data_IF_460456143622
#
_entry.id   IF_460456143622
#
_cell.length_a   1.000
_cell.length_b   1.000
_cell.length_c   1.000
_cell.angle_alpha   90.00
_cell.angle_beta   90.00
_cell.angle_gamma   90.00
#
_symmetry.space_group_name_H-M   'P 1'
#
loop_
_entity.id
_entity.type
_entity.pdbx_description
1 polymer ?
#
# COMPACT_ATOMS: atom_id res chain seq x y z
N UNK A 1 13.39 -7.69 23.55
CA UNK A 1 11.90 -7.86 22.58
C UNK A 1 12.05 -7.78 21.14
N UNK A 2 12.72 -7.97 20.24
CA UNK A 2 13.19 -7.32 19.09
C UNK A 2 11.89 -6.58 18.34
N UNK A 3 11.87 -5.47 17.81
CA UNK A 3 10.61 -5.21 17.41
C UNK A 3 10.21 -5.28 16.10
N UNK A 4 9.58 -5.95 15.31
CA UNK A 4 9.02 -6.35 14.12
C UNK A 4 8.91 -5.29 13.21
N UNK A 5 9.89 -4.81 12.23
CA UNK A 5 10.26 -3.18 11.30
C UNK A 5 10.05 -3.68 10.00
N UNK A 6 9.67 -4.80 9.44
CA UNK A 6 9.47 -5.34 7.89
C UNK A 6 8.82 -6.74 8.44
N UNK A 7 7.10 -6.65 7.36
CA UNK A 7 6.45 -7.84 7.29
C UNK A 7 6.68 -8.15 5.77
N UNK A 8 6.64 -9.39 5.83
CA UNK A 8 7.13 -9.83 4.35
C UNK A 8 5.85 -11.45 4.29
N UNK A 9 4.83 -11.00 3.32
CA UNK A 9 3.96 -12.15 3.21
C UNK A 9 4.13 -12.54 1.75
N UNK A 10 4.53 -14.10 1.49
CA UNK A 10 4.66 -14.41 0.33
C UNK A 10 3.71 -16.10 0.22
N UNK A 11 3.37 -16.27 -1.15
CA UNK A 11 2.77 -17.46 -1.81
C UNK A 11 1.50 -17.95 -0.97
N UNK A 12 1.08 -17.02 -0.20
CA UNK A 12 0.02 -17.35 0.54
C UNK A 12 -1.71 -17.80 0.12
N UNK A 13 -2.33 -18.80 0.66
CA UNK A 13 -3.80 -18.68 -0.19
C UNK A 13 -4.63 -17.97 0.72
N UNK A 14 -4.35 -17.26 1.35
CA UNK A 14 -5.04 -16.56 2.38
C UNK A 14 -6.39 -15.50 1.20
N UNK A 15 -7.04 -15.37 1.38
CA UNK A 15 -8.58 -14.21 0.96
C UNK A 15 -8.41 -13.01 1.60
N UNK A 16 -8.51 -13.39 2.98
CA UNK A 16 -8.51 -11.85 3.75
C UNK A 16 -7.79 -12.27 5.38
N UNK A 17 -7.39 -10.96 5.31
CA UNK A 17 -5.91 -10.80 6.54
C UNK A 17 -7.08 -10.43 8.07
N UNK A 18 -7.82 -11.28 8.74
CA UNK A 18 -8.83 -10.78 9.76
C UNK A 18 -8.13 -10.05 11.15
N UNK A 19 -8.87 -9.20 10.96
CA UNK A 19 -8.35 -7.82 12.34
C UNK A 19 -9.14 -7.96 13.16
N UNK A 20 -9.18 -7.54 14.29
CA UNK A 20 -9.68 -7.73 15.64
C UNK A 20 -11.15 -6.90 15.11
N UNK A 21 -12.33 -7.49 15.58
CA UNK A 21 -13.46 -6.87 15.21
C UNK A 21 -14.18 -5.70 15.97
N UNK A 22 -13.66 -5.71 17.34
CA UNK A 22 -13.82 -4.29 17.95
C UNK A 22 -12.95 -2.97 18.17
N UNK A 23 -13.50 -1.99 18.51
CA UNK A 23 -12.82 -0.78 18.32
C UNK A 23 -11.38 -1.06 19.43
N UNK A 24 -11.70 -1.86 20.25
CA UNK A 24 -10.26 -2.18 21.53
C UNK A 24 -9.43 -2.69 20.69
N UNK A 25 -9.57 -4.07 19.53
CA UNK A 25 -8.79 -4.72 18.88
C UNK A 25 -8.46 -3.99 18.22
N UNK A 26 -8.80 -3.16 17.28
CA UNK A 26 -8.30 -1.68 16.29
C UNK A 26 -7.31 -0.91 16.88
N UNK A 27 -7.27 -0.70 17.83
CA UNK A 27 -6.45 0.24 18.72
C UNK A 27 -5.35 -0.56 19.24
N UNK A 28 -5.16 -1.85 19.72
CA UNK A 28 -4.10 -2.50 20.47
C UNK A 28 -3.57 -3.29 19.05
N UNK A 29 -4.18 -3.65 17.87
CA UNK A 29 -3.37 -3.82 16.89
C UNK A 29 -2.48 -2.77 16.46
N UNK A 30 -3.05 -1.58 16.18
CA UNK A 30 -2.08 -0.56 15.69
C UNK A 30 -1.53 -0.34 16.54
N UNK A 31 -1.54 -0.17 17.66
CA UNK A 31 -0.21 -0.21 18.86
C UNK A 31 0.72 -0.86 18.40
N UNK A 32 0.63 -2.55 18.36
CA UNK A 32 1.43 -3.44 18.25
C UNK A 32 2.06 -3.40 16.46
N UNK A 33 1.61 -2.86 15.84
CA UNK A 33 2.00 -2.45 14.54
C UNK A 33 2.63 -1.33 13.92
N UNK A 34 2.69 -0.09 15.44
CA UNK A 34 3.21 0.94 15.73
C UNK A 34 4.82 0.82 14.79
N UNK A 35 5.34 -0.54 15.01
CA UNK A 35 6.85 -0.20 14.77
C UNK A 35 6.82 -0.76 13.47
N UNK A 36 6.19 -1.30 12.39
CA UNK A 36 6.05 -1.98 11.38
C UNK A 36 6.47 -0.59 10.52
N UNK A 37 7.18 -0.73 9.43
CA UNK A 37 7.97 0.57 8.15
C UNK A 37 7.76 -0.29 7.33
N UNK A 38 8.42 -1.61 6.49
CA UNK A 38 7.70 -2.25 6.05
C UNK A 38 6.73 -3.57 5.46
N UNK A 39 5.90 -3.19 4.73
CA UNK A 39 4.95 -4.32 4.23
C UNK A 39 5.29 -4.98 2.84
N UNK A 40 5.65 -5.94 2.84
CA UNK A 40 6.07 -6.56 1.31
C UNK A 40 5.07 -7.99 1.14
N UNK A 41 4.28 -7.76 0.29
CA UNK A 41 2.63 -9.09 -0.37
C UNK A 41 3.39 -9.29 -1.62
N UNK A 42 3.64 -10.97 -1.79
CA UNK A 42 4.09 -11.29 -3.00
C UNK A 42 3.33 -12.31 -3.39
N UNK A 43 2.73 -12.32 -4.23
CA UNK A 43 1.62 -14.15 -4.72
C UNK A 43 0.72 -14.44 -3.66
N UNK A 44 0.47 -13.90 -3.58
CA UNK A 44 -1.09 -14.12 -2.70
C UNK A 44 -2.25 -13.90 -3.51
N UNK A 45 -2.38 -14.76 -4.24
CA UNK A 45 -3.31 -14.71 -5.19
C UNK A 45 -4.80 -14.59 -4.87
N UNK A 46 -5.06 -15.43 -3.73
CA UNK A 46 -6.09 -15.40 -3.21
C UNK A 46 -6.54 -13.61 -2.30
N UNK A 47 -5.47 -13.33 -2.11
CA UNK A 47 -5.72 -11.78 -1.47
C UNK A 47 -6.97 -10.93 -1.95
N UNK A 48 -7.65 -10.36 -0.92
CA UNK A 48 -8.84 -9.23 -1.81
C UNK A 48 -8.84 -8.03 -1.19
N UNK A 49 -8.34 -7.90 0.79
CA UNK A 49 -8.47 -7.08 1.37
C UNK A 49 -6.99 -6.65 1.87
N UNK A 50 -6.99 -5.37 1.79
CA UNK A 50 -5.38 -4.96 2.46
C UNK A 50 -5.68 -3.88 3.46
N UNK A 51 -7.42 -3.60 3.66
CA UNK A 51 -7.42 -2.40 4.58
C UNK A 51 -7.03 -2.25 5.75
N UNK A 52 -6.22 -3.39 6.41
CA UNK A 52 -5.48 -3.54 7.46
C UNK A 52 -4.07 -2.68 7.13
N UNK A 53 -3.93 -2.01 6.37
CA UNK A 53 -2.52 -1.52 6.20
C UNK A 53 -3.06 -0.09 6.97
N UNK A 54 -4.07 0.51 7.33
CA UNK A 54 -4.69 1.63 7.90
C UNK A 54 -3.99 1.43 9.41
N UNK A 55 -3.71 0.35 9.60
CA UNK A 55 -3.71 0.13 11.06
C UNK A 55 -1.78 -0.06 11.42
N UNK A 56 -1.12 0.47 10.11
CA UNK A 56 0.39 0.58 10.02
C UNK A 56 0.54 1.85 9.62
N UNK A 57 0.59 2.71 11.27
CA UNK A 57 0.59 4.40 11.29
C UNK A 57 2.31 4.69 10.63
N UNK A 58 3.21 4.03 10.64
CA UNK A 58 4.40 4.26 10.35
C UNK A 58 5.03 4.09 9.01
N UNK A 59 4.51 3.17 8.29
CA UNK A 59 4.67 3.17 6.99
C UNK A 59 5.49 3.29 6.62
N UNK A 60 6.32 3.58 5.93
CA UNK A 60 7.28 3.68 5.09
C UNK A 60 7.88 3.06 3.54
N UNK A 61 7.88 2.10 3.84
CA UNK A 61 7.55 1.20 2.30
C UNK A 61 6.47 0.25 2.10
N UNK A 62 6.05 0.47 0.67
CA UNK A 62 5.07 -0.37 0.79
C UNK A 62 5.18 -1.15 -0.93
N UNK A 63 5.57 -2.69 -0.87
CA UNK A 63 5.56 -3.02 -2.29
C UNK A 63 4.72 -4.29 -1.79
N UNK A 64 3.81 -4.30 -3.52
CA UNK A 64 2.10 -5.57 -3.58
C UNK A 64 3.03 -6.00 -4.77
N UNK A 65 2.95 -7.48 -5.16
CA UNK A 65 3.37 -8.33 -6.08
C UNK A 65 2.50 -9.18 -6.39
N UNK A 66 2.34 -9.33 -7.52
CA UNK A 66 1.45 -10.52 -7.89
C UNK A 66 0.40 -10.79 -7.47
N UNK A 67 -0.79 -10.50 -7.26
CA UNK A 67 -2.02 -10.34 -6.52
C UNK A 67 -3.08 -10.35 -7.40
N UNK A 68 -3.81 -11.28 -7.62
CA UNK A 68 -4.57 -11.30 -8.91
C UNK A 68 -5.90 -11.30 -8.29
N UNK A 69 -6.44 -10.81 -7.25
CA UNK A 69 -7.68 -10.44 -6.56
C UNK A 69 -8.09 -8.75 -6.19
N UNK A 70 -6.76 -8.15 -6.02
CA UNK A 70 -6.79 -6.75 -5.06
C UNK A 70 -7.57 -5.78 -6.41
N UNK A 71 -8.29 -5.57 -5.76
CA UNK A 71 -9.18 -4.02 -6.45
C UNK A 71 -8.81 -2.78 -6.19
N UNK A 72 -8.37 -2.82 -5.38
CA UNK A 72 -8.66 -1.86 -4.34
C UNK A 72 -7.38 -2.05 -2.71
N UNK A 73 -6.65 -1.32 -2.85
CA UNK A 73 -5.51 -1.46 -1.48
C UNK A 73 -6.30 -1.30 -0.36
N UNK A 74 -6.93 0.15 -0.38
CA UNK A 74 -7.95 0.44 0.53
C UNK A 74 -9.26 0.55 0.28
N UNK A 75 -9.94 -0.56 0.75
CA UNK A 75 -11.68 -0.44 0.23
C UNK A 75 -12.27 0.88 1.04
N UNK A 76 -13.25 1.45 0.51
CA UNK A 76 -13.98 2.75 0.78
C UNK A 76 -15.07 1.78 1.63
N UNK A 77 -15.49 1.07 0.88
CA UNK A 77 -16.52 -0.05 1.56
C UNK A 77 -16.95 -0.28 2.97
N UNK A 78 -15.11 -1.33 2.84
CA UNK A 78 -14.64 -1.66 4.06
C UNK A 78 -14.44 -0.78 5.61
N UNK A 79 -14.26 0.62 5.08
CA UNK A 79 -13.91 1.44 6.00
C UNK A 79 -15.30 1.92 6.50
N UNK A 80 -16.78 2.24 5.60
CA UNK A 80 -17.69 2.94 6.08
C UNK A 80 -18.29 1.65 6.70
N UNK A 81 -18.35 0.42 6.51
CA UNK A 81 -18.93 -0.48 7.66
C UNK A 81 -17.95 -1.19 8.52
N UNK A 82 -16.82 -0.44 8.98
CA UNK A 82 -16.06 -0.49 10.44
C UNK A 82 -16.15 1.04 11.42
N UNK A 83 -16.62 1.80 11.02
CA UNK A 83 -17.48 3.10 11.52
C UNK A 83 -19.03 2.85 11.79
N UNK A 84 -19.03 1.82 13.10
CA UNK A 84 -20.13 1.91 14.04
C UNK A 84 -20.49 3.40 14.19
N UNK A 85 -21.86 4.16 13.72
CA UNK A 85 -22.55 5.36 14.28
C UNK A 85 -21.80 6.19 15.03
N UNK A 86 -20.90 6.17 15.90
CA UNK A 86 -19.91 7.77 16.37
C UNK A 86 -19.60 8.49 15.78
N UNK A 87 -19.72 10.06 15.97
CA UNK A 87 -19.38 10.99 15.24
C UNK A 87 -17.76 11.54 14.99
N UNK A 88 -16.67 10.57 15.80
CA UNK A 88 -15.38 10.42 16.15
C UNK A 88 -14.80 9.16 15.99
N UNK A 89 -14.69 8.71 15.02
CA UNK A 89 -13.10 7.98 14.79
C UNK A 89 -12.19 8.73 14.19
N UNK A 90 -12.22 9.80 14.32
CA UNK A 90 -11.05 10.99 14.48
C UNK A 90 -9.91 10.26 14.33
N UNK A 91 -9.71 9.64 14.49
CA UNK A 91 -8.16 8.88 15.39
C UNK A 91 -7.41 7.75 13.90
N UNK A 92 -8.54 7.82 12.90
CA UNK A 92 -8.21 7.51 11.36
C UNK A 92 -7.79 8.50 10.42
N UNK A 93 -6.45 8.84 11.12
CA UNK A 93 -5.44 9.96 10.40
C UNK A 93 -5.70 9.46 8.93
N UNK A 94 -5.25 10.53 8.01
CA UNK A 94 -5.24 10.21 6.78
C UNK A 94 -4.05 8.97 6.65
N UNK A 95 -4.17 7.73 5.18
CA UNK A 95 -3.56 6.90 5.30
C UNK A 95 -2.13 7.84 5.33
N UNK A 96 -1.44 6.63 4.67
CA UNK A 96 0.19 6.66 4.57
C UNK A 96 0.86 7.84 4.47
N UNK A 97 0.51 8.61 5.47
CA UNK A 97 1.82 9.95 5.91
C UNK A 97 3.23 9.76 5.78
N UNK A 98 3.06 8.45 6.28
CA UNK A 98 4.96 8.08 6.05
C UNK A 98 5.65 7.59 5.08
N UNK A 99 4.45 7.30 4.14
CA UNK A 99 4.96 6.23 3.04
C UNK A 99 6.04 7.24 2.43
N UNK A 100 7.13 6.51 2.20
CA UNK A 100 8.29 6.91 0.96
C UNK A 100 8.27 6.35 -0.21
N UNK A 101 8.22 5.17 -0.29
CA UNK A 101 8.06 4.16 -1.14
C UNK A 101 7.59 3.15 -1.86
N UNK A 102 6.49 3.53 -2.96
CA UNK A 102 5.02 2.59 -3.55
C UNK A 102 5.43 1.69 -4.62
N UNK A 103 5.51 0.33 -4.30
CA UNK A 103 5.71 -0.49 -5.36
C UNK A 103 4.60 -1.51 -6.13
N UNK A 104 3.58 -1.48 -6.94
CA UNK A 104 2.79 -1.89 -7.40
C UNK A 104 3.07 -2.78 -8.70
N UNK A 105 3.10 -3.96 -8.52
CA UNK A 105 4.06 -4.85 -9.74
C UNK A 105 3.25 -6.02 -10.25
N UNK A 106 2.41 -6.30 -10.86
CA UNK A 106 1.44 -7.02 -11.70
C UNK A 106 0.29 -7.45 -10.78
N UNK A 107 -0.55 -6.49 -10.66
CA UNK A 107 -1.68 -6.19 -10.24
C UNK A 107 -3.14 -6.25 -10.70
N UNK A 108 -3.58 -7.14 -12.11
CA UNK A 108 -3.99 -7.27 -12.75
C UNK A 108 -5.69 -6.65 -12.76
N UNK A 109 -5.82 -6.55 -11.75
CA UNK A 109 -7.11 -6.21 -11.02
C UNK A 109 -7.61 -4.92 -10.64
N UNK A 110 -6.11 -4.00 -9.50
CA UNK A 110 -6.24 -2.87 -9.05
C UNK A 110 -6.57 -1.83 -10.03
N UNK A 111 -7.85 -1.32 -9.80
CA UNK A 111 -8.28 -0.08 -10.13
C UNK A 111 -8.22 1.16 -9.25
N UNK A 112 -7.59 1.42 -7.83
CA UNK A 112 -7.88 2.20 -7.22
C UNK A 112 -6.63 1.96 -6.15
N UNK A 113 -5.92 2.56 -5.36
CA UNK A 113 -5.22 2.82 -4.52
C UNK A 113 -6.10 3.36 -2.98
N UNK A 114 -6.86 4.30 -3.21
CA UNK A 114 -7.94 4.94 -2.70
C UNK A 114 -8.45 5.93 -3.47
N UNK A 115 -9.63 5.89 -2.54
CA UNK A 115 -11.41 6.33 -2.92
C UNK A 115 -11.10 7.89 -3.18
N UNK A 116 -10.34 8.51 -2.24
CA UNK A 116 -9.97 10.08 -2.70
C UNK A 116 -8.37 10.34 -2.51
N UNK A 117 -7.94 11.39 -2.81
CA UNK A 117 -6.79 12.24 -3.57
C UNK A 117 -6.06 12.20 -1.48
N UNK A 118 -4.96 11.57 -1.63
CA UNK A 118 -4.35 11.84 -0.65
C UNK A 118 -3.22 12.68 -0.40
N UNK A 119 -2.91 13.66 0.62
CA UNK A 119 -1.81 13.87 0.66
C UNK A 119 -0.41 13.23 1.34
N UNK A 120 0.75 13.10 0.09
CA UNK A 120 1.97 12.06 0.67
C UNK A 120 2.84 13.29 1.13
N UNK A 121 2.83 13.57 2.52
CA UNK A 121 3.89 14.11 2.25
C UNK A 121 5.30 13.90 2.34
N UNK A 122 5.78 12.50 2.31
CA UNK A 122 7.23 11.89 2.61
C UNK A 122 7.39 11.05 1.21
N UNK A 123 6.74 11.22 0.42
CA UNK A 123 6.34 10.00 -1.01
C UNK A 123 7.96 10.49 -1.83
N UNK A 124 8.53 9.66 -2.01
CA UNK A 124 9.75 9.97 -2.73
C UNK A 124 9.87 8.68 -4.14
N UNK A 125 8.76 7.65 -4.36
CA UNK A 125 8.89 7.34 -5.24
C UNK A 125 7.85 6.13 -5.19
N UNK A 126 7.40 5.86 -6.80
CA UNK A 126 6.18 4.86 -7.30
C UNK A 126 6.72 4.28 -7.99
N UNK A 127 6.76 3.13 -7.82
CA UNK A 127 6.73 2.10 -9.03
C UNK A 127 5.80 1.20 -9.53
N UNK A 128 5.03 1.60 -10.83
CA UNK A 128 3.52 0.50 -11.51
C UNK A 128 3.98 -0.43 -12.26
N UNK A 129 4.12 -1.40 -12.58
CA UNK A 129 4.42 -2.39 -13.67
C UNK A 129 3.10 -3.24 -13.61
N UNK A 130 2.65 -3.52 -14.86
CA UNK A 130 1.77 -4.88 -15.18
C UNK A 130 0.55 -4.36 -14.37
N UNK A 131 -0.41 -3.53 -14.06
CA UNK A 131 -1.20 -3.06 -13.36
C UNK A 131 -2.02 -2.15 -14.53
N UNK A 132 -2.84 -2.82 -15.33
CA UNK A 132 -3.93 -2.25 -16.87
C UNK A 132 -4.86 -1.83 -15.75
N UNK A 133 -5.25 -1.81 -14.80
CA UNK A 133 -6.22 -1.56 -14.77
C UNK A 133 -7.00 -0.16 -13.58
N UNK A 134 -5.10 0.05 -13.29
CA UNK A 134 -5.24 1.09 -12.49
C UNK A 134 -4.81 2.53 -13.10
N UNK A 135 -5.66 3.01 -13.49
CA UNK A 135 -6.21 4.47 -14.09
C UNK A 135 -5.69 5.73 -13.41
N UNK A 136 -5.74 5.59 -12.16
CA UNK A 136 -5.55 6.92 -11.55
C UNK A 136 -5.18 6.98 -10.07
N UNK A 137 -4.15 7.77 -9.69
CA UNK A 137 -3.01 7.84 -8.95
C UNK A 137 -3.90 8.77 -7.30
N UNK A 138 -4.06 8.25 -6.01
CA UNK A 138 -4.49 9.40 -5.22
C UNK A 138 -3.57 10.45 -5.07
N UNK A 139 -3.00 10.88 -6.19
CA UNK A 139 -1.94 12.38 -5.48
C UNK A 139 -2.83 13.38 -5.39
N UNK A 140 -2.79 13.96 -4.21
CA UNK A 140 -3.18 15.81 -4.38
C UNK A 140 -1.98 16.76 -4.54
N UNK A 141 -2.53 17.73 -5.54
CA UNK A 141 -1.52 18.75 -5.70
C UNK A 141 -0.49 19.27 -4.75
N UNK A 142 -0.60 18.86 -3.54
CA UNK A 142 -0.50 19.27 -2.15
C UNK A 142 1.17 18.18 -1.53
N UNK A 143 0.88 16.89 -2.30
CA UNK A 143 1.42 15.85 -1.55
C UNK A 143 3.40 15.99 -2.14
N UNK A 144 3.93 15.94 -1.25
CA UNK A 144 5.53 16.32 -1.54
C UNK A 144 6.17 17.17 -1.63
N UNK A 145 5.32 18.30 -0.68
CA UNK A 145 5.57 19.81 0.08
C UNK A 145 6.75 19.28 1.07
N UNK A 146 8.13 19.93 0.73
CA UNK A 146 9.18 20.27 1.72
C UNK A 146 9.82 19.00 1.70
N UNK A 147 10.15 18.17 1.48
CA UNK A 147 11.02 17.36 1.24
C UNK A 147 12.26 17.89 0.03
N UNK A 148 13.37 17.69 0.23
CA UNK A 148 14.59 18.26 -0.82
C UNK A 148 14.86 17.24 -1.96
N UNK A 149 13.64 16.19 -1.84
CA UNK A 149 13.71 15.05 -3.02
C UNK A 149 12.66 15.33 -4.00
N UNK A 150 13.28 15.16 -5.39
CA UNK A 150 12.08 15.19 -5.93
C UNK A 150 11.43 13.74 -6.32
N UNK A 151 9.81 14.05 -6.24
CA UNK A 151 9.21 12.10 -6.29
C UNK A 151 9.38 11.58 -7.50
N UNK A 152 9.57 10.06 -8.34
CA UNK A 152 10.01 9.57 -9.19
C UNK A 152 8.70 8.79 -9.27
N UNK A 153 8.18 8.67 -10.78
CA UNK A 153 7.10 8.06 -10.89
C UNK A 153 7.45 6.83 -11.51
N UNK A 154 7.82 5.76 -11.62
CA UNK A 154 8.48 5.10 -12.28
C UNK A 154 7.09 3.74 -12.84
N UNK A 155 7.73 3.54 -14.62
CA UNK A 155 6.57 2.85 -14.95
C UNK A 155 7.20 2.09 -16.22
N UNK A 156 6.77 0.78 -16.64
CA UNK A 156 6.87 0.34 -17.83
C UNK A 156 6.10 0.02 -19.04
N UNK A 157 4.78 0.44 -18.63
CA UNK A 157 3.64 0.18 -19.55
C UNK A 157 3.26 1.59 -20.04
N UNK A 158 3.34 1.86 -21.70
CA UNK A 158 3.17 2.77 -22.31
C UNK A 158 1.71 3.11 -22.22
N UNK A 159 0.80 1.75 -22.41
CA UNK A 159 -0.79 2.11 -22.41
C UNK A 159 -0.93 2.77 -21.08
N UNK A 160 -0.40 2.07 -20.12
CA UNK A 160 -0.63 2.80 -18.68
C UNK A 160 -0.51 4.03 -18.65
N UNK A 161 0.81 4.53 -19.33
CA UNK A 161 0.98 6.12 -18.99
C UNK A 161 -0.18 7.02 -19.70
N UNK A 162 -0.27 6.42 -20.99
CA UNK A 162 -1.26 7.19 -21.99
C UNK A 162 -2.57 6.89 -21.08
N UNK A 163 -3.13 5.95 -20.34
CA UNK A 163 -4.47 5.85 -19.90
C UNK A 163 -4.06 6.55 -18.72
N UNK A 164 -3.06 7.00 -17.97
CA UNK A 164 -3.55 7.70 -16.61
C UNK A 164 -3.73 9.11 -16.19
N UNK A 165 -4.53 9.08 -15.61
CA UNK A 165 -5.83 9.69 -14.95
C UNK A 165 -5.41 11.18 -13.81
N UNK A 166 -5.31 12.12 -13.65
CA UNK A 166 -5.16 13.02 -12.47
C UNK A 166 -6.22 13.65 -11.61
N UNK A 167 -6.48 14.35 -10.61
CA UNK A 167 -7.10 14.79 -9.79
C UNK A 167 -7.48 15.68 -10.80
N UNK A 168 -7.08 16.67 -11.26
CA UNK A 168 -6.89 18.16 -11.85
C UNK A 168 -5.80 18.34 -12.54
N UNK A 169 -6.13 19.60 -13.46
CA UNK A 169 -4.87 20.25 -14.46
C UNK A 169 -4.04 20.40 -13.23
N UNK A 170 -3.85 20.82 -12.28
CA UNK A 170 -2.88 21.42 -11.27
C UNK A 170 -1.52 20.08 -10.93
N UNK A 171 -2.68 19.14 -10.56
CA UNK A 171 -2.26 17.88 -10.06
C UNK A 171 -1.37 16.90 -11.43
N UNK A 172 -1.89 17.18 -12.05
CA UNK A 172 -1.10 16.69 -13.40
C UNK A 172 0.34 17.53 -14.26
N UNK A 173 -0.27 18.58 -13.98
CA UNK A 173 1.36 19.20 -14.64
C UNK A 173 2.28 19.36 -13.64
N UNK A 174 2.22 19.20 -12.10
CA UNK A 174 2.97 18.92 -11.29
C UNK A 174 3.94 17.46 -10.99
N UNK A 175 3.09 16.63 -11.43
CA UNK A 175 3.82 15.04 -11.37
C UNK A 175 3.94 14.48 -12.42
N UNK A 176 3.33 15.10 -13.67
CA UNK A 176 3.27 14.00 -15.12
C UNK A 176 5.51 14.40 -15.65
N UNK A 177 5.88 15.34 -14.93
CA UNK A 177 7.26 15.45 -15.54
C UNK A 177 7.93 14.59 -14.55
N UNK A 178 7.44 14.49 -13.00
CA UNK A 178 8.36 13.21 -12.81
C UNK A 178 8.15 11.91 -13.05
N UNK A 179 7.58 11.47 -14.21
CA UNK A 179 7.40 9.71 -14.59
C UNK A 179 8.41 9.22 -15.72
N UNK A 180 8.90 8.53 -15.08
CA UNK A 180 9.94 7.77 -16.06
C UNK A 180 9.98 6.47 -16.61
N UNK A 181 10.02 6.39 -17.82
CA UNK A 181 9.64 4.83 -18.18
C UNK A 181 11.03 3.87 -17.35
N UNK A 182 10.57 2.91 -17.24
CA UNK A 182 11.84 1.23 -16.60
C UNK A 182 12.29 1.02 -18.11
N UNK A 183 13.76 0.84 -17.69
CA UNK A 183 14.43 0.50 -19.43
C UNK A 183 14.90 -1.15 -18.98
N UNK A 184 15.02 -1.54 -18.07
CA UNK A 184 15.83 -3.19 -17.77
C UNK A 184 14.92 -3.82 -16.76
N UNK A 185 14.87 -5.03 -16.84
CA UNK A 185 14.61 -6.06 -15.64
C UNK A 185 15.39 -5.74 -14.54
N UNK A 186 14.09 -6.20 -13.40
CA UNK A 186 14.81 -6.47 -12.35
C UNK A 186 15.81 -7.50 -11.81
N UNK A 187 17.04 -7.68 -11.86
CA UNK A 187 17.76 -8.58 -11.15
C UNK A 187 17.37 -9.05 -9.59
N UNK A 188 17.46 -9.94 -9.24
CA UNK A 188 16.94 -10.57 -7.99
C UNK A 188 18.22 -10.56 -7.19
N UNK A 189 18.12 -9.77 -6.62
CA UNK A 189 19.42 -9.28 -5.55
C UNK A 189 18.35 -9.03 -3.99
N UNK A 190 17.61 -9.42 -3.29
CA UNK A 190 17.57 -9.47 -1.94
C UNK A 190 18.16 -9.98 -1.05
N UNK A 191 19.35 -9.16 -0.20
CA UNK A 191 19.88 -9.35 0.98
C UNK A 191 19.14 -9.89 2.37
N UNK A 192 20.01 -10.67 2.81
CA UNK A 192 19.45 -11.32 3.95
C UNK A 192 19.19 -10.10 5.29
N UNK A 193 17.56 -10.21 5.53
CA UNK A 193 17.15 -8.99 6.31
C UNK A 193 16.28 -10.72 7.52
N UNK A 194 16.15 -10.60 8.68
CA UNK A 194 15.57 -11.54 9.44
C UNK A 194 14.28 -11.17 9.28
N UNK A 195 13.42 -12.36 8.45
CA UNK A 195 11.90 -11.98 8.37
C UNK A 195 10.97 -13.09 8.71
N UNK A 196 9.74 -12.34 9.81
CA UNK A 196 8.85 -13.06 9.55
C UNK A 196 7.83 -13.94 8.54
N UNK A 197 8.49 -14.85 7.68
CA UNK A 197 7.89 -15.43 6.83
C UNK A 197 6.71 -16.26 6.70
N UNK A 198 5.92 -16.18 6.99
CA UNK A 198 4.41 -16.88 6.85
C UNK A 198 5.08 -18.36 5.69
N UNK A 199 5.42 -18.95 5.53
CA UNK A 199 5.66 -20.19 4.25
C UNK A 199 5.00 -21.58 4.61
N UNK A 200 3.80 -21.75 4.46
CA UNK A 200 3.52 -23.33 4.50
C UNK A 200 3.18 -23.17 6.32
N UNK A 201 1.57 -23.39 6.33
CA UNK A 201 1.09 -23.74 7.43
C UNK A 201 -0.50 -23.41 7.77
N UNK A 202 -1.49 -24.24 7.11
CA UNK A 202 -2.47 -23.89 6.83
C UNK A 202 -3.52 -22.96 8.16
N UNK A 203 -2.83 -22.66 9.42
CA UNK A 203 -3.29 -21.68 10.36
C UNK A 203 -2.41 -20.56 10.22
N UNK A 204 -2.87 -19.19 9.58
CA UNK A 204 -1.54 -17.78 9.84
C UNK A 204 -2.99 -17.47 10.72
N UNK A 205 -2.27 -17.80 12.15
CA UNK A 205 -2.16 -16.56 13.43
C UNK A 205 -2.63 -15.40 12.91
N UNK A 206 -3.52 -14.91 13.63
CA UNK A 206 -4.08 -13.62 13.32
C UNK A 206 -2.92 -12.56 13.70
N UNK A 207 -2.84 -11.24 12.94
CA UNK A 207 -2.17 -10.35 13.11
C UNK A 207 -1.87 -10.07 15.17
N UNK A 208 -2.96 -10.59 15.70
CA UNK A 208 -2.58 -10.55 16.91
C UNK A 208 -1.38 -11.31 17.80
N UNK A 209 -0.51 -11.99 16.84
CA UNK A 209 0.15 -12.71 17.41
C UNK A 209 1.65 -11.68 17.40
N UNK A 210 1.60 -11.14 16.30
CA UNK A 210 2.78 -9.70 16.93
C UNK A 210 2.75 -8.90 17.62
#
# INVERSE_FOLDING_TARGET
MERLSKLIIRSCDISEIEIGRTPWDIILTRTRLRNLTSVIVTGCNGLKDLTWLLLVPNLTHLELQCLEKVEEIISEERVASSVTDEPKARGMNTPFQKLERLELINLPRLKRIYWSPLLFPCLKKIVVEKCPKLRKLPLSFKSCVGGGEELVINYRDDQWFKRVRWEDKATKDRFLPCCEKLLTTYSEGKQLVKQASFQQNRYCLCLLSL
#
